data_IF_034743375128
#
_entry.id   IF_034743375128
#
_cell.length_a   1.000
_cell.length_b   1.000
_cell.length_c   1.000
_cell.angle_alpha   90.00
_cell.angle_beta   90.00
_cell.angle_gamma   90.00
#
_symmetry.space_group_name_H-M   'P 1'
#
loop_
_entity.id
_entity.type
_entity.pdbx_description
1 polymer ?
#
# COMPACT_ATOMS: atom_id res chain seq x y z
N UNK A 1 6.95 -9.47 -24.56
CA UNK A 1 6.36 -10.08 -23.48
C UNK A 1 5.38 -8.73 -23.12
N UNK A 2 4.09 -8.68 -22.50
CA UNK A 2 3.25 -8.12 -22.07
C UNK A 2 3.70 -7.52 -20.66
N UNK A 3 3.61 -6.47 -20.13
CA UNK A 3 4.11 -6.13 -18.92
C UNK A 3 3.51 -4.92 -18.59
N UNK A 4 2.50 -4.80 -17.94
CA UNK A 4 2.36 -3.40 -16.88
C UNK A 4 2.42 -3.06 -15.80
N UNK A 5 2.74 -1.95 -15.61
CA UNK A 5 3.34 -1.36 -14.30
C UNK A 5 2.27 -0.31 -13.96
N UNK A 6 1.71 -0.09 -12.76
CA UNK A 6 0.34 0.71 -12.33
C UNK A 6 1.70 1.57 -10.79
N UNK A 7 1.38 3.10 -11.30
CA UNK A 7 2.37 3.55 -10.37
C UNK A 7 1.45 4.43 -9.53
N UNK A 8 2.12 5.05 -8.24
CA UNK A 8 1.42 5.55 -6.90
C UNK A 8 1.08 6.76 -7.53
N UNK A 9 -0.44 7.42 -7.52
CA UNK A 9 -1.25 8.47 -7.81
C UNK A 9 -0.29 10.00 -6.95
N UNK A 10 0.44 10.83 -7.80
CA UNK A 10 1.50 11.68 -7.38
C UNK A 10 0.85 12.79 -6.34
N UNK A 11 -0.38 13.10 -7.11
CA UNK A 11 -1.52 14.47 -6.49
C UNK A 11 -1.84 14.72 -5.10
N UNK A 12 -2.31 13.35 -4.45
CA UNK A 12 -2.92 12.77 -3.52
C UNK A 12 -1.81 13.00 -2.68
N UNK A 13 -0.88 12.12 -2.36
CA UNK A 13 0.45 12.60 -1.58
C UNK A 13 0.82 13.55 -1.37
N UNK A 14 1.26 14.63 -2.69
CA UNK A 14 2.00 16.17 -2.53
C UNK A 14 0.87 16.83 -1.59
N UNK A 15 -0.29 17.09 -2.09
CA UNK A 15 -1.18 17.93 -0.69
C UNK A 15 -1.08 17.45 0.76
N UNK A 16 -1.19 16.23 1.39
CA UNK A 16 -0.69 15.27 2.23
C UNK A 16 0.74 16.01 3.40
N UNK A 17 1.58 15.57 2.33
CA UNK A 17 2.89 16.29 2.78
C UNK A 17 3.10 17.89 2.49
N UNK A 18 2.47 18.29 2.03
CA UNK A 18 2.34 20.14 2.11
C UNK A 18 1.78 20.46 3.19
N UNK A 19 0.37 19.52 3.67
CA UNK A 19 -0.35 19.75 5.01
C UNK A 19 0.07 19.60 6.22
N UNK A 20 0.96 18.19 5.89
CA UNK A 20 2.15 17.90 7.17
C UNK A 20 3.05 18.57 7.25
N UNK A 21 4.00 19.17 6.47
CA UNK A 21 5.11 20.01 6.73
C UNK A 21 4.84 21.60 6.73
N UNK A 22 3.97 21.85 6.99
CA UNK A 22 2.92 23.11 7.26
C UNK A 22 3.05 23.21 8.75
N UNK A 23 2.34 22.32 9.18
CA UNK A 23 1.86 21.80 10.58
C UNK A 23 3.50 21.65 11.30
N UNK A 24 4.18 20.59 10.99
CA UNK A 24 5.72 21.08 11.49
C UNK A 24 6.85 22.11 11.25
N UNK A 25 6.47 23.10 10.79
CA UNK A 25 6.86 24.38 11.09
C UNK A 25 6.11 25.45 11.66
N UNK A 26 4.62 25.16 12.05
CA UNK A 26 4.23 25.92 12.60
C UNK A 26 4.44 25.04 14.46
N UNK A 27 5.05 23.79 14.68
CA UNK A 27 4.66 23.29 15.95
C UNK A 27 6.90 23.80 16.54
N UNK A 28 7.83 23.88 15.16
CA UNK A 28 9.00 24.39 15.63
C UNK A 28 8.86 25.80 15.93
N UNK A 29 8.34 26.82 15.22
CA UNK A 29 7.85 28.06 15.49
C UNK A 29 6.84 28.14 17.34
N UNK A 30 6.40 27.28 17.57
CA UNK A 30 6.02 26.86 19.05
C UNK A 30 6.91 26.89 19.29
N UNK A 31 7.42 25.98 19.14
CA UNK A 31 8.54 24.91 20.32
C UNK A 31 10.25 26.31 20.53
N UNK A 32 10.24 26.94 19.49
CA UNK A 32 11.65 28.40 19.76
C UNK A 32 10.28 29.21 20.46
N UNK A 33 9.64 29.52 20.78
CA UNK A 33 8.73 30.91 21.12
C UNK A 33 8.79 30.07 22.23
N UNK A 34 8.46 28.99 22.59
CA UNK A 34 8.75 28.53 24.22
C UNK A 34 9.87 28.16 24.72
N UNK A 35 10.37 28.06 24.38
CA UNK A 35 12.64 28.32 24.65
C UNK A 35 13.04 29.45 25.54
N UNK A 36 11.56 30.68 25.29
CA UNK A 36 12.53 32.23 25.78
C UNK A 36 13.72 32.90 24.79
N UNK A 37 13.26 32.32 23.84
CA UNK A 37 14.51 32.86 22.61
C UNK A 37 14.00 34.60 22.38
N UNK A 38 12.81 34.36 22.07
CA UNK A 38 12.16 35.94 21.81
C UNK A 38 11.44 36.32 23.17
N UNK A 39 10.80 35.72 23.92
CA UNK A 39 10.39 36.57 25.58
C UNK A 39 10.94 36.74 27.03
N UNK A 40 12.32 35.89 26.99
CA UNK A 40 13.14 35.62 27.78
C UNK A 40 12.56 34.71 28.98
N UNK A 41 11.35 34.43 29.03
CA UNK A 41 10.22 33.24 29.54
C UNK A 41 10.53 31.82 29.13
N UNK A 42 10.94 30.57 29.91
CA UNK A 42 11.58 29.71 29.39
C UNK A 42 9.60 28.50 29.88
N UNK A 43 9.04 28.60 28.73
CA UNK A 43 7.78 27.89 29.11
C UNK A 43 7.97 26.51 28.94
N UNK A 44 8.87 25.51 29.87
CA UNK A 44 8.90 24.60 30.24
C UNK A 44 8.14 23.04 28.99
N UNK A 45 6.85 23.35 29.70
CA UNK A 45 5.27 22.37 29.55
C UNK A 45 5.23 22.04 27.90
N UNK A 46 5.06 23.56 27.31
CA UNK A 46 4.95 23.47 25.85
C UNK A 46 6.26 23.01 25.06
N UNK A 47 7.15 23.84 25.46
CA UNK A 47 8.46 23.30 24.77
C UNK A 47 8.81 21.86 24.44
N UNK A 48 8.57 21.14 25.61
CA UNK A 48 8.80 19.74 25.72
C UNK A 48 7.69 19.22 24.88
N UNK A 49 6.04 19.39 24.88
CA UNK A 49 5.21 19.34 23.93
C UNK A 49 5.18 19.11 22.68
N UNK A 50 5.36 20.33 22.27
CA UNK A 50 5.61 20.58 20.90
C UNK A 50 7.02 20.02 20.36
N UNK A 51 8.18 19.91 20.84
CA UNK A 51 9.46 19.35 20.60
C UNK A 51 9.16 17.74 20.15
N UNK A 52 8.58 17.33 21.03
CA UNK A 52 8.07 15.78 21.17
C UNK A 52 7.11 14.88 20.05
N UNK A 53 5.88 16.15 19.67
CA UNK A 53 5.32 16.04 18.86
C UNK A 53 5.78 16.53 17.54
N UNK A 54 6.41 17.15 17.25
CA UNK A 54 7.57 17.54 15.75
C UNK A 54 7.89 16.76 15.26
N UNK A 55 8.81 15.89 16.47
CA UNK A 55 10.04 14.64 16.23
C UNK A 55 9.63 13.75 15.85
N UNK A 56 7.73 12.96 15.99
CA UNK A 56 7.16 12.24 15.63
C UNK A 56 6.27 12.40 14.21
N UNK A 57 6.10 13.51 14.22
CA UNK A 57 5.71 14.16 13.05
C UNK A 57 6.94 14.10 11.99
N UNK A 58 8.19 14.43 12.08
CA UNK A 58 8.95 14.94 11.47
C UNK A 58 9.30 13.30 10.51
N UNK A 59 9.33 12.57 11.79
CA UNK A 59 9.53 11.44 11.16
C UNK A 59 9.00 10.43 10.30
N UNK A 60 7.48 10.72 10.77
CA UNK A 60 6.70 10.04 9.60
C UNK A 60 6.87 10.62 7.96
N UNK A 61 6.74 12.10 8.37
CA UNK A 61 7.11 13.09 6.82
C UNK A 61 8.39 12.45 6.33
N UNK A 62 9.77 11.84 7.17
CA UNK A 62 10.52 11.86 6.55
C UNK A 62 10.24 10.33 5.66
N UNK A 63 10.05 9.36 6.57
CA UNK A 63 8.96 7.88 6.01
C UNK A 63 8.38 7.93 4.51
N UNK A 64 7.45 8.94 4.74
CA UNK A 64 6.61 9.28 3.30
C UNK A 64 7.47 10.05 1.92
N UNK A 65 8.25 11.45 2.68
CA UNK A 65 8.81 11.55 1.68
C UNK A 65 10.48 10.58 0.79
N UNK A 66 10.54 9.92 2.10
CA UNK A 66 11.27 8.64 1.08
C UNK A 66 10.38 7.58 0.01
N UNK A 67 9.35 7.50 0.55
CA UNK A 67 8.06 6.44 -0.31
C UNK A 67 8.29 6.95 -1.81
N UNK A 68 7.66 8.43 -1.98
CA UNK A 68 8.02 8.98 -2.79
C UNK A 68 8.92 9.15 -3.95
N UNK A 69 10.38 8.92 -3.34
CA UNK A 69 11.43 8.72 -4.24
C UNK A 69 11.28 7.54 -4.46
N UNK A 70 10.75 6.09 -3.94
CA UNK A 70 10.31 5.40 -4.96
C UNK A 70 9.36 4.86 -6.00
N UNK A 71 10.69 5.62 -6.99
CA UNK A 71 8.99 4.98 -8.29
C UNK A 71 9.20 4.02 -9.07
N UNK A 72 8.98 2.85 -7.93
CA UNK A 72 9.12 1.86 -8.54
C UNK A 72 7.58 1.28 -8.31
N UNK A 73 7.04 0.22 -9.22
CA UNK A 73 5.32 0.42 -9.90
C UNK A 73 4.63 -0.50 -8.45
N UNK A 74 3.53 -0.02 -7.91
CA UNK A 74 2.88 -0.20 -6.99
C UNK A 74 2.15 -1.79 -7.58
N UNK A 75 1.72 -1.99 -8.06
CA UNK A 75 1.32 -3.41 -8.79
C UNK A 75 2.14 -3.45 -10.53
N UNK A 76 2.69 -4.74 -10.55
CA UNK A 76 2.90 -5.40 -11.79
C UNK A 76 2.85 -6.36 -12.03
N UNK A 77 2.03 -6.80 -13.32
CA UNK A 77 1.26 -8.05 -14.13
C UNK A 77 2.25 -8.22 -15.50
N UNK A 78 2.33 -9.58 -15.34
CA UNK A 78 3.30 -10.08 -16.57
C UNK A 78 2.39 -11.03 -17.50
N UNK A 79 2.95 -11.67 -18.12
CA UNK A 79 2.33 -12.28 -18.80
C UNK A 79 2.15 -13.68 -17.68
N UNK A 80 2.70 -14.31 -16.81
CA UNK A 80 2.73 -15.56 -16.03
C UNK A 80 2.46 -15.00 -14.55
N UNK A 81 2.79 -13.86 -14.09
CA UNK A 81 2.46 -13.46 -12.78
C UNK A 81 2.16 -11.83 -12.41
N UNK A 82 1.80 -11.70 -11.00
CA UNK A 82 1.27 -10.79 -10.94
C UNK A 82 1.65 -10.67 -9.23
N UNK A 83 1.92 -9.25 -8.80
CA UNK A 83 3.07 -8.77 -7.69
C UNK A 83 2.18 -7.28 -7.46
N UNK A 84 1.96 -7.23 -5.88
CA UNK A 84 1.32 -5.90 -5.89
C UNK A 84 2.18 -5.24 -4.31
N UNK A 85 2.13 -4.02 -4.17
CA UNK A 85 2.86 -3.41 -2.50
C UNK A 85 2.29 -2.40 -2.58
N UNK A 86 0.91 -2.80 -2.29
CA UNK A 86 -0.11 -1.51 -2.43
C UNK A 86 -0.79 -1.37 -0.30
N UNK A 87 -0.04 -2.83 -0.46
CA UNK A 87 -0.91 -3.32 0.99
C UNK A 87 -0.05 -3.87 2.19
N UNK A 88 0.89 -3.66 3.30
CA UNK A 88 1.88 -5.33 4.01
C UNK A 88 1.36 -6.18 3.39
N UNK A 89 0.35 -7.12 3.37
CA UNK A 89 0.29 -8.10 3.07
C UNK A 89 0.54 -8.85 1.47
N UNK A 90 0.05 -7.64 0.76
CA UNK A 90 0.33 -7.75 -0.57
C UNK A 90 2.18 -7.31 -0.74
N UNK A 91 2.49 -6.72 -0.01
CA UNK A 91 3.89 -6.71 0.24
C UNK A 91 4.61 -8.18 0.54
N UNK A 92 4.15 -8.13 1.70
CA UNK A 92 4.91 -9.65 2.05
C UNK A 92 4.61 -10.78 1.24
N UNK A 93 3.74 -11.28 0.59
CA UNK A 93 2.73 -12.27 -0.23
C UNK A 93 4.03 -12.06 -1.57
N UNK A 94 4.16 -11.20 -2.51
CA UNK A 94 5.36 -11.06 -3.10
C UNK A 94 4.75 -11.00 -4.51
N UNK A 95 5.18 -12.15 -5.36
CA UNK A 95 4.41 -12.75 -6.95
C UNK A 95 3.89 -13.55 -6.67
N UNK A 96 2.23 -13.99 -7.31
CA UNK A 96 1.39 -14.96 -7.01
C UNK A 96 1.69 -15.34 -8.90
N UNK A 97 1.17 -16.72 -9.04
CA UNK A 97 1.36 -16.79 -10.56
C UNK A 97 -0.06 -17.36 -11.21
N UNK A 98 -0.28 -16.36 -12.11
CA UNK A 98 -1.83 -16.63 -12.41
C UNK A 98 -2.83 -18.32 -12.95
N UNK A 99 -1.50 -19.16 -13.35
CA UNK A 99 -1.78 -20.48 -12.95
C UNK A 99 -2.70 -20.86 -11.93
N UNK A 100 -2.48 -20.50 -11.02
CA UNK A 100 -3.02 -20.65 -9.54
C UNK A 100 -4.00 -19.68 -8.98
N UNK A 101 -4.43 -19.02 -9.83
CA UNK A 101 -5.64 -18.02 -9.73
C UNK A 101 -7.36 -18.94 -9.77
N UNK A 102 -7.80 -18.92 -8.75
CA UNK A 102 -9.61 -19.56 -8.99
C UNK A 102 -10.13 -18.59 -9.10
N UNK A 103 -9.96 -17.29 -8.95
CA UNK A 103 -10.89 -16.71 -8.86
C UNK A 103 -10.65 -14.89 -8.78
N UNK A 104 -11.18 -14.11 -9.28
CA UNK A 104 -11.07 -12.74 -9.22
C UNK A 104 -11.80 -11.58 -9.53
N UNK A 105 -12.65 -10.90 -7.77
CA UNK A 105 -13.39 -10.41 -7.65
C UNK A 105 -13.09 -8.83 -7.09
N UNK A 106 -14.39 -8.25 -6.96
CA UNK A 106 -14.40 -7.01 -6.23
C UNK A 106 -14.99 -7.10 -5.01
N UNK A 107 -14.29 -6.92 -3.90
CA UNK A 107 -14.71 -6.88 -2.65
C UNK A 107 -15.06 -5.38 -1.75
N UNK A 108 -16.18 -4.59 -0.92
CA UNK A 108 -15.98 -3.47 -0.24
C UNK A 108 -15.40 -3.86 0.71
N UNK A 109 -14.40 -3.49 1.72
CA UNK A 109 -13.97 -3.48 2.70
C UNK A 109 -13.51 -2.04 3.53
N UNK A 110 -14.38 -1.81 4.18
CA UNK A 110 -14.06 -0.53 5.34
C UNK A 110 -13.94 1.13 4.49
N UNK A 111 -15.16 0.58 3.27
CA UNK A 111 -15.66 1.68 2.49
C UNK A 111 -14.86 1.23 1.49
N UNK A 112 -13.56 1.28 1.33
CA UNK A 112 -12.49 0.67 -0.04
C UNK A 112 -13.11 -0.30 -1.30
N UNK A 113 -13.08 -0.28 -2.16
CA UNK A 113 -13.16 -1.24 -3.28
C UNK A 113 -11.76 -1.96 -3.31
N UNK A 114 -11.76 -3.29 -2.94
CA UNK A 114 -10.95 -3.89 -3.53
C UNK A 114 -10.53 -5.52 -4.61
N UNK A 115 -9.66 -5.51 -5.54
CA UNK A 115 -9.32 -6.71 -5.92
C UNK A 115 -9.64 -7.11 -5.23
N UNK A 116 -9.70 -8.85 -5.08
CA UNK A 116 -9.36 -9.66 -4.47
C UNK A 116 -9.24 -10.73 -5.06
N UNK A 117 -8.04 -11.34 -5.43
CA UNK A 117 -7.19 -12.67 -6.01
C UNK A 117 -7.57 -13.48 -5.31
N UNK A 118 -7.94 -14.46 -5.36
CA UNK A 118 -8.60 -16.13 -5.01
C UNK A 118 -7.13 -16.91 -5.47
N UNK A 119 -6.65 -17.67 -4.95
CA UNK A 119 -5.58 -18.44 -5.14
C UNK A 119 -5.86 -20.09 -4.31
N UNK A 120 -5.72 -21.36 -5.20
CA UNK A 120 -5.90 -22.19 -4.60
C UNK A 120 -5.15 -23.15 -4.17
N UNK A 121 -3.53 -23.02 -4.33
CA UNK A 121 -2.55 -23.23 -3.68
C UNK A 121 -1.89 -22.60 -2.23
N UNK A 122 -2.74 -22.10 -1.31
CA UNK A 122 -1.97 -21.44 -0.03
C UNK A 122 -0.61 -21.86 0.13
N UNK A 123 -0.24 -23.28 0.07
CA UNK A 123 1.00 -23.85 1.22
C UNK A 123 1.94 -22.76 0.27
N UNK A 124 2.32 -23.17 -1.04
CA UNK A 124 3.24 -22.83 -2.18
C UNK A 124 3.19 -21.33 -1.83
N UNK A 125 2.63 -20.37 -0.93
CA UNK A 125 2.84 -18.74 -0.94
C UNK A 125 2.40 -18.66 0.46
N UNK A 126 2.27 -19.10 1.43
CA UNK A 126 2.56 -18.97 2.91
C UNK A 126 3.82 -19.08 3.55
N UNK A 127 4.42 -19.92 3.36
CA UNK A 127 5.73 -20.20 4.02
C UNK A 127 6.35 -18.65 4.03
N UNK A 128 6.62 -17.64 3.51
CA UNK A 128 7.22 -16.55 4.14
C UNK A 128 6.41 -15.31 5.03
N UNK A 129 4.85 -15.97 4.72
CA UNK A 129 4.07 -15.04 5.94
C UNK A 129 4.21 -15.07 7.21
N UNK A 130 3.81 -14.35 7.96
CA UNK A 130 3.46 -13.97 9.40
C UNK A 130 2.42 -15.00 9.48
N UNK A 131 2.04 -15.44 10.88
CA UNK A 131 1.14 -15.90 11.75
C UNK A 131 -0.19 -14.45 11.51
N UNK A 132 -0.11 -14.03 11.57
CA UNK A 132 -0.91 -12.94 11.63
C UNK A 132 -1.68 -12.75 10.15
N UNK A 133 -0.43 -12.40 8.92
CA UNK A 133 -1.01 -12.43 7.29
C UNK A 133 -1.26 -13.48 7.48
N UNK A 134 -1.22 -14.66 7.61
CA UNK A 134 -1.85 -16.18 7.46
C UNK A 134 -3.20 -15.85 7.70
N UNK A 135 -3.60 -15.09 9.30
CA UNK A 135 -4.78 -15.08 9.52
C UNK A 135 -6.16 -14.61 9.18
N UNK A 136 -5.76 -13.29 8.10
CA UNK A 136 -5.98 -12.60 7.32
C UNK A 136 -6.64 -12.88 5.94
N UNK A 137 -5.25 -13.48 5.49
CA UNK A 137 -5.32 -13.29 3.93
C UNK A 137 -6.15 -15.03 3.56
N UNK A 138 -5.74 -16.22 4.28
CA UNK A 138 -6.91 -17.34 4.58
C UNK A 138 -7.84 -17.42 4.70
N UNK A 139 -8.79 -17.86 3.71
CA UNK A 139 -10.09 -18.31 4.16
C UNK A 139 -10.14 -19.81 4.64
N UNK A 140 -10.19 -19.98 5.92
CA UNK A 140 -10.33 -20.75 6.63
C UNK A 140 -11.25 -21.99 6.36
N UNK A 141 -12.70 -21.79 5.99
CA UNK A 141 -13.66 -22.73 5.26
C UNK A 141 -13.49 -22.80 4.06
N UNK A 142 -12.88 -22.36 3.15
CA UNK A 142 -12.51 -22.43 1.87
C UNK A 142 -10.99 -23.29 1.21
N UNK A 143 -10.05 -22.74 2.11
CA UNK A 143 -8.80 -23.55 2.33
C UNK A 143 -8.34 -22.64 1.16
N UNK A 144 -8.80 -21.13 0.72
CA UNK A 144 -8.04 -20.58 -0.29
C UNK A 144 -7.18 -19.47 0.48
N UNK A 145 -6.48 -18.78 -0.37
CA UNK A 145 -5.78 -17.64 -0.26
C UNK A 145 -6.30 -16.47 -0.92
N UNK A 146 -6.43 -15.32 -0.41
CA UNK A 146 -7.14 -13.91 -0.88
C UNK A 146 -6.06 -13.19 -0.38
N UNK A 147 -5.77 -12.76 -1.83
CA UNK A 147 -4.77 -11.43 -2.23
C UNK A 147 -5.47 -9.95 -1.92
N UNK A 148 -5.81 -9.09 -1.76
CA UNK A 148 -6.41 -7.96 -1.69
C UNK A 148 -5.34 -6.73 -2.47
N UNK A 149 -5.97 -6.33 -3.61
CA UNK A 149 -5.06 -4.90 -4.28
C UNK A 149 -6.13 -3.79 -4.30
N UNK A 150 -5.94 -2.34 -3.32
CA UNK A 150 -6.23 -1.61 -3.50
C UNK A 150 -5.93 -0.63 -4.57
N UNK A 151 -7.41 -0.20 -5.16
CA UNK A 151 -7.09 1.06 -6.38
C UNK A 151 -6.86 2.28 -5.43
N UNK A 152 -7.01 2.19 -4.57
CA UNK A 152 -7.02 3.57 -3.82
C UNK A 152 -5.83 4.75 -3.65
N UNK A 153 -4.60 4.02 -3.81
CA UNK A 153 -3.42 4.71 -4.21
C UNK A 153 -2.80 4.65 -5.95
N UNK A 154 -3.30 3.88 -6.65
CA UNK A 154 -2.99 4.14 -7.89
C UNK A 154 -4.08 4.89 -8.71
N UNK A 155 -3.58 4.95 -10.40
CA UNK A 155 -4.55 5.71 -11.09
C UNK A 155 -5.48 5.09 -12.04
N UNK A 156 -6.29 4.15 -11.59
CA UNK A 156 -6.92 3.55 -11.91
C UNK A 156 -8.20 3.34 -11.08
N UNK A 157 -9.50 3.30 -11.48
CA UNK A 157 -10.77 2.82 -10.77
C UNK A 157 -10.63 1.21 -10.45
N UNK A 158 -11.20 1.14 -9.10
CA UNK A 158 -11.14 -0.56 -8.86
C UNK A 158 -11.93 -1.37 -9.92
N UNK A 159 -12.76 -0.74 -10.98
CA UNK A 159 -13.22 -1.36 -12.05
C UNK A 159 -12.51 -1.87 -13.09
N UNK A 160 -11.66 -0.88 -13.36
CA UNK A 160 -10.70 -0.58 -14.31
C UNK A 160 -9.41 -1.72 -13.51
N UNK A 161 -9.30 -1.61 -12.53
CA UNK A 161 -7.99 -2.50 -12.19
C UNK A 161 -8.73 -4.22 -12.17
N UNK A 162 -9.61 -4.08 -11.82
CA UNK A 162 -10.70 -5.52 -12.09
C UNK A 162 -10.58 -6.16 -13.40
N UNK A 163 -11.13 -5.11 -14.38
CA UNK A 163 -11.02 -5.78 -15.91
C UNK A 163 -9.31 -6.09 -16.23
N UNK A 164 -8.44 -5.52 -15.98
CA UNK A 164 -7.10 -5.58 -16.49
C UNK A 164 -6.59 -7.03 -15.37
N UNK A 165 -6.77 -7.31 -14.17
CA UNK A 165 -6.67 -8.48 -13.86
C UNK A 165 -6.97 -9.37 -14.96
N UNK A 166 -8.77 -9.61 -14.70
CA UNK A 166 -9.33 -10.63 -15.55
C UNK A 166 -8.12 -10.82 -17.31
N UNK A 167 -7.89 -9.81 -17.34
CA UNK A 167 -7.70 -10.23 -19.03
C UNK A 167 -6.19 -10.54 -18.87
N UNK A 168 -4.98 -10.08 -17.95
CA UNK A 168 -4.11 -10.64 -17.98
C UNK A 168 -4.31 -12.74 -17.68
N UNK A 169 -5.26 -12.87 -16.38
CA UNK A 169 -5.69 -14.27 -16.06
C UNK A 169 -6.32 -14.95 -17.22
N UNK A 170 -7.14 -14.74 -18.08
CA UNK A 170 -7.93 -14.80 -19.53
C UNK A 170 -6.77 -15.16 -20.14
N UNK A 171 -5.89 -14.21 -20.52
CA UNK A 171 -4.75 -14.75 -21.43
C UNK A 171 -3.57 -15.36 -20.81
N UNK A 172 -3.23 -15.84 -19.64
CA UNK A 172 -2.56 -16.54 -19.19
C UNK A 172 -3.23 -17.58 -19.31
N UNK A 173 -4.35 -18.64 -19.47
CA UNK A 173 -5.56 -19.84 -19.14
C UNK A 173 -5.69 -20.03 -20.66
N UNK A 174 -5.80 -19.28 -21.48
CA UNK A 174 -5.67 -19.38 -23.09
C UNK A 174 -4.42 -20.62 -23.49
N UNK A 175 -3.10 -19.91 -23.18
CA UNK A 175 -1.80 -20.05 -23.18
C UNK A 175 -1.56 -21.39 -22.66
N UNK A 176 -2.30 -21.70 -22.02
CA UNK A 176 -2.00 -22.92 -21.14
C UNK A 176 -2.73 -24.30 -21.69
N UNK A 177 -3.75 -24.35 -22.32
CA UNK A 177 -4.27 -24.79 -23.17
C UNK A 177 -3.51 -25.31 -24.72
N UNK A 178 -3.03 -26.02 -24.73
CA UNK A 178 -2.70 -27.00 -25.94
C UNK A 178 -3.76 -27.38 -27.21
N UNK A 179 -3.78 -26.66 -28.42
CA UNK A 179 -4.40 -26.83 -29.77
C UNK A 179 -4.74 -28.50 -29.62
#
# INVERSE_FOLDING_TARGET
>A
MKTTEFFAKKGKTANVLLSSGAICVLLLGIAIYSSGWIDNELKVKPLVISSALFLIMTALLIGKLRGLKDKSPLITLTANTFQGRTAPLTKAFGKGEWVDVKDINLETSGGDRLVVVTLANQEKYTGHLSKMMKSIAIDKERNELNIMYSASEIELSPEQLLETFQSYWKESTEKTMPA
#
